data_IF_418070560702
#
_entry.id   IF_418070560702
#
_cell.length_a   1.000
_cell.length_b   1.000
_cell.length_c   1.000
_cell.angle_alpha   90.00
_cell.angle_beta   90.00
_cell.angle_gamma   90.00
#
_symmetry.space_group_name_H-M   'P 1'
#
loop_
_entity.id
_entity.type
_entity.pdbx_description
1 polymer ?
#
# COMPACT_ATOMS: atom_id res chain seq x y z
N UNK A 1 -9.67 9.32 -15.29
CA UNK A 1 -9.10 8.56 -14.10
C UNK A 1 -8.18 6.89 -14.69
N UNK A 2 -7.14 6.77 -14.33
CA UNK A 2 -7.36 5.01 -14.36
C UNK A 2 -6.95 4.68 -13.32
N UNK A 3 -6.99 3.78 -12.64
CA UNK A 3 -7.31 3.16 -11.60
C UNK A 3 -6.40 1.63 -11.86
N UNK A 4 -5.12 1.51 -11.03
CA UNK A 4 -4.18 0.68 -10.89
C UNK A 4 -4.03 0.12 -9.62
N UNK A 5 -4.10 -1.49 -9.35
CA UNK A 5 -3.10 -2.14 -8.54
C UNK A 5 -2.41 -1.95 -8.57
N UNK A 6 -1.48 -2.35 -7.34
CA UNK A 6 -0.05 -2.39 -6.80
C UNK A 6 0.18 -3.54 -5.83
N UNK A 7 0.61 -4.47 -5.56
CA UNK A 7 0.88 -5.57 -4.63
C UNK A 7 2.28 -5.44 -3.84
N UNK A 8 2.61 -5.35 -2.59
CA UNK A 8 3.92 -5.07 -1.97
C UNK A 8 3.63 -6.41 -1.02
N UNK A 9 4.97 -6.71 -1.04
CA UNK A 9 5.25 -7.77 0.37
C UNK A 9 6.02 -6.98 1.80
N UNK A 10 5.51 -7.04 2.96
CA UNK A 10 5.91 -6.87 3.61
C UNK A 10 6.65 -7.84 4.57
N UNK A 11 7.59 -7.94 5.50
CA UNK A 11 8.20 -8.28 6.69
C UNK A 11 7.96 -8.50 7.57
N UNK A 12 7.20 -7.64 8.46
CA UNK A 12 6.88 -7.34 9.98
C UNK A 12 5.50 -7.45 9.82
N UNK A 13 4.88 -8.27 10.86
CA UNK A 13 3.26 -8.17 11.01
C UNK A 13 2.59 -6.81 11.33
N UNK A 14 1.71 -5.99 11.06
CA UNK A 14 1.34 -4.94 10.90
C UNK A 14 0.85 -4.95 12.17
N UNK A 15 1.22 -4.13 13.07
CA UNK A 15 0.53 -3.68 14.49
C UNK A 15 -0.62 -2.75 14.47
N UNK A 16 -1.22 -2.63 15.71
CA UNK A 16 -1.86 -1.42 15.36
C UNK A 16 -2.11 0.04 15.05
N UNK A 17 -0.45 0.18 15.60
CA UNK A 17 -0.22 1.41 14.84
C UNK A 17 -0.13 1.89 13.40
N UNK A 18 0.56 0.70 12.78
CA UNK A 18 0.23 0.41 11.23
C UNK A 18 -0.64 0.57 10.69
N UNK A 19 -1.80 -0.31 11.18
CA UNK A 19 -3.05 0.03 10.93
C UNK A 19 -3.58 1.15 11.13
N UNK A 20 -3.95 2.02 12.07
CA UNK A 20 -3.62 3.30 12.03
C UNK A 20 -3.71 4.45 10.77
N UNK A 21 -2.40 4.09 10.72
CA UNK A 21 -1.50 4.92 9.21
C UNK A 21 -1.76 4.67 8.71
N UNK A 22 -2.06 3.46 8.02
CA UNK A 22 -2.88 3.18 6.99
C UNK A 22 -4.05 3.65 6.32
N UNK A 23 -5.00 3.64 7.72
CA UNK A 23 -6.14 4.41 7.50
C UNK A 23 -6.33 6.21 6.91
N UNK A 24 -5.13 6.62 7.64
CA UNK A 24 -4.68 7.82 7.27
C UNK A 24 -4.22 7.68 5.57
N UNK A 25 -3.59 6.83 5.62
CA UNK A 25 -3.24 6.79 3.90
C UNK A 25 -4.37 6.82 2.70
N UNK A 26 -5.27 6.22 3.20
CA UNK A 26 -6.41 5.73 2.65
C UNK A 26 -7.11 7.41 2.24
N UNK A 27 -6.27 8.35 3.14
CA UNK A 27 -7.33 9.76 2.73
C UNK A 27 -6.45 10.61 2.02
N UNK A 28 -4.78 10.33 1.37
CA UNK A 28 -4.16 10.51 0.51
C UNK A 28 -5.26 10.35 -0.79
N UNK A 29 -5.04 12.05 -1.43
CA UNK A 29 -5.41 12.29 -2.80
C UNK A 29 -4.98 11.19 -3.74
N UNK A 30 -5.84 10.49 -4.73
CA UNK A 30 -5.08 9.59 -5.70
C UNK A 30 -5.60 7.84 -4.97
N UNK A 31 -5.32 7.81 -4.00
CA UNK A 31 -5.51 6.30 -3.16
C UNK A 31 -7.04 6.25 -2.97
N UNK A 32 -7.38 4.66 -3.81
CA UNK A 32 -8.56 4.36 -3.49
C UNK A 32 -8.98 3.18 -2.72
N UNK A 33 -8.01 2.78 -2.66
CA UNK A 33 -8.64 1.05 -1.37
C UNK A 33 -7.07 0.59 -0.98
N UNK A 34 -6.89 0.29 0.00
CA UNK A 34 -5.56 -0.52 0.64
C UNK A 34 -6.31 -1.65 1.41
N UNK A 35 -5.52 -2.60 0.83
CA UNK A 35 -6.53 -4.27 1.13
C UNK A 35 -4.93 -4.68 2.02
N UNK A 36 -4.70 -5.11 3.23
CA UNK A 36 -3.83 -6.68 3.38
C UNK A 36 -4.30 -7.65 3.65
N UNK A 37 -3.11 -8.80 2.99
CA UNK A 37 -3.64 -9.93 3.85
C UNK A 37 -2.69 -10.78 4.43
N UNK A 38 -2.97 -10.57 5.77
CA UNK A 38 -1.89 -11.45 6.90
C UNK A 38 -1.25 -12.63 6.59
N UNK A 39 -1.90 -13.44 5.72
CA UNK A 39 -1.53 -14.90 5.76
C UNK A 39 0.11 -15.08 4.29
N UNK A 40 -0.55 -14.11 3.67
CA UNK A 40 0.47 -13.82 2.35
C UNK A 40 1.58 -12.78 2.69
N UNK A 41 1.43 -12.14 3.86
CA UNK A 41 2.25 -11.17 4.31
C UNK A 41 2.27 -9.69 3.16
N UNK A 42 0.92 -9.61 2.38
CA UNK A 42 1.30 -8.87 1.18
C UNK A 42 -0.40 -7.56 1.62
N UNK A 43 0.22 -6.23 1.06
CA UNK A 43 -0.65 -4.97 0.73
C UNK A 43 -0.57 -4.73 -0.15
N UNK A 44 -2.05 -4.61 -1.19
CA UNK A 44 -2.87 -4.57 -2.03
C UNK A 44 -3.48 -2.37 -2.00
N UNK A 45 -2.45 -1.94 -2.70
CA UNK A 45 -3.40 -0.92 -3.28
C UNK A 45 -3.84 -0.37 -4.40
N UNK A 46 -5.07 0.17 -4.39
CA UNK A 46 -5.39 0.22 -5.50
C UNK A 46 -5.54 2.22 -5.60
N UNK A 47 -4.89 2.32 -7.01
CA UNK A 47 -4.62 3.95 -7.01
C UNK A 47 -5.09 4.33 -7.97
N UNK A 48 -4.86 6.00 -8.49
CA UNK A 48 -5.26 6.81 -9.43
C UNK A 48 -3.78 6.82 -10.09
N UNK A 49 -3.71 6.38 -10.91
CA UNK A 49 -2.31 6.51 -12.12
C UNK A 49 -1.81 7.69 -12.44
N UNK A 50 -3.00 8.75 -12.42
CA UNK A 50 -2.74 9.68 -13.29
C UNK A 50 -2.28 10.92 -12.25
N UNK A 51 -2.00 10.35 -10.76
CA UNK A 51 -1.92 11.22 -9.96
C UNK A 51 -0.42 10.31 -8.74
N UNK A 52 -0.75 9.12 -8.94
CA UNK A 52 0.68 8.71 -7.98
C UNK A 52 1.23 7.58 -8.91
N UNK A 53 2.28 7.08 -8.88
CA UNK A 53 2.44 6.09 -9.65
C UNK A 53 3.19 4.69 -8.08
N UNK A 54 3.77 3.70 -8.71
CA UNK A 54 3.91 2.74 -7.60
C UNK A 54 5.06 2.84 -6.71
N UNK A 55 5.63 3.88 -6.84
CA UNK A 55 7.06 4.60 -6.17
C UNK A 55 6.39 5.32 -4.60
N UNK A 56 5.53 6.20 -5.58
CA UNK A 56 5.16 6.98 -4.17
C UNK A 56 3.80 6.10 -3.34
N UNK A 57 3.32 5.10 -4.00
CA UNK A 57 2.49 4.24 -3.05
C UNK A 57 3.58 3.83 -2.43
N UNK A 58 4.57 3.23 -2.38
CA UNK A 58 5.55 2.81 -1.56
C UNK A 58 5.72 3.45 -0.16
N UNK A 59 6.19 5.11 -0.88
CA UNK A 59 6.99 5.71 0.05
C UNK A 59 6.11 5.86 1.12
N UNK A 60 4.33 5.92 0.49
CA UNK A 60 3.32 6.86 1.42
C UNK A 60 3.44 5.61 2.44
N UNK A 61 3.76 4.02 2.45
CA UNK A 61 3.24 2.99 2.89
C UNK A 61 4.78 2.71 4.06
N UNK A 62 5.89 3.38 3.59
CA UNK A 62 6.88 3.10 4.03
C UNK A 62 6.95 4.37 5.20
N UNK A 63 6.33 5.59 5.23
CA UNK A 63 6.06 6.28 5.95
C UNK A 63 4.88 6.26 6.60
N UNK A 64 4.29 5.27 7.00
CA UNK A 64 2.99 4.55 7.81
C UNK A 64 3.71 3.38 8.65
N UNK A 65 4.74 3.08 8.22
CA UNK A 65 5.96 2.02 8.71
C UNK A 65 5.76 0.93 8.84
N UNK A 66 5.62 0.63 7.58
CA UNK A 66 5.08 -0.73 6.74
C UNK A 66 6.47 -1.24 6.21
N UNK A 67 7.12 -2.10 7.16
CA UNK A 67 7.98 -2.81 6.25
C UNK A 67 8.36 -3.50 5.02
N UNK A 68 8.12 -2.33 3.76
CA UNK A 68 8.34 -3.20 3.10
C UNK A 68 9.51 -3.74 2.24
N UNK A 69 9.12 -4.93 1.71
CA UNK A 69 10.11 -6.15 1.15
C UNK A 69 10.72 -5.42 -0.44
N UNK A 70 9.29 -6.25 -1.25
CA UNK A 70 9.47 -6.53 -2.93
C UNK A 70 7.92 -6.18 -2.99
N UNK A 71 7.97 -5.17 -4.71
CA UNK A 71 7.04 -5.35 -5.10
C UNK A 71 6.21 -6.58 -5.62
N UNK A 72 5.13 -6.91 -5.66
CA UNK A 72 4.89 -8.38 -6.03
C UNK A 72 4.31 -8.20 -7.60
N UNK A 73 4.74 -8.67 -8.58
CA UNK A 73 4.15 -8.30 -9.93
C UNK A 73 2.57 -9.11 -9.88
N UNK A 74 1.52 -8.20 -10.43
CA UNK A 74 0.82 -8.76 -10.81
C UNK A 74 1.04 -9.04 -12.74
N UNK A 75 0.04 -9.94 -12.90
CA UNK A 75 0.64 -11.04 -14.19
C UNK A 75 -1.42 -10.43 -14.39
#
# INVERSE_FOLDING_TARGET
MTLLDVVFKYGTPLGEKEVLALNNAREVYGVRKIKFDEKEHTIRVEYDATRLNDGEVAALLRRAGIDLREKVQLV
#
